data_IF_946960991850
#
_entry.id   IF_946960991850
#
_cell.length_a   1.000
_cell.length_b   1.000
_cell.length_c   1.000
_cell.angle_alpha   90.00
_cell.angle_beta   90.00
_cell.angle_gamma   90.00
#
_symmetry.space_group_name_H-M   'P 1'
#
loop_
_entity.id
_entity.type
_entity.pdbx_description
1 polymer ?
#
# COMPACT_ATOMS: atom_id res chain seq x y z
N UNK A 1 -10.00 0.01 -19.19
CA UNK A 1 -10.02 -0.68 -18.32
C UNK A 1 -8.05 -0.16 -17.38
N UNK A 2 -7.70 -0.90 -17.59
CA UNK A 2 -6.32 -0.78 -17.29
C UNK A 2 -5.91 0.63 -16.80
N UNK A 3 -6.05 1.51 -17.36
CA UNK A 3 -5.96 3.24 -16.81
C UNK A 3 -6.34 3.87 -15.69
N UNK A 4 -7.80 3.36 -15.41
CA UNK A 4 -8.88 3.36 -14.39
C UNK A 4 -8.52 2.78 -13.48
N UNK A 5 -7.95 1.35 -13.58
CA UNK A 5 -7.35 0.73 -12.30
C UNK A 5 -5.99 1.49 -11.83
N UNK A 6 -5.15 1.60 -12.71
CA UNK A 6 -4.13 2.78 -12.14
C UNK A 6 -4.34 4.15 -11.48
N UNK A 7 -5.26 4.62 -12.43
CA UNK A 7 -5.61 5.56 -11.22
C UNK A 7 -6.70 5.53 -10.18
N UNK A 8 -7.54 4.33 -10.01
CA UNK A 8 -8.07 4.24 -8.84
C UNK A 8 -6.55 3.86 -7.70
N UNK A 9 -5.39 3.12 -7.93
CA UNK A 9 -4.54 2.74 -7.25
C UNK A 9 -3.86 3.56 -6.47
N UNK A 10 -3.72 4.62 -7.73
CA UNK A 10 -2.64 6.05 -7.21
C UNK A 10 -3.56 6.99 -6.35
N UNK A 11 -4.86 7.11 -6.35
CA UNK A 11 -5.72 7.73 -5.96
C UNK A 11 -6.08 6.98 -4.56
N UNK A 12 -6.78 6.00 -4.55
CA UNK A 12 -5.64 4.83 -2.88
C UNK A 12 -4.76 5.32 -2.38
N UNK A 13 -3.11 5.39 -2.91
CA UNK A 13 -2.55 5.97 -2.55
C UNK A 13 -2.19 6.81 -1.75
N UNK A 14 -2.74 8.21 -2.71
CA UNK A 14 -2.95 9.80 -2.00
C UNK A 14 -3.59 9.71 -0.68
N UNK A 15 -5.08 9.52 -0.84
CA UNK A 15 -6.02 8.68 0.75
C UNK A 15 -5.18 8.72 1.47
N UNK A 16 -4.40 7.12 1.22
CA UNK A 16 -3.50 6.92 2.46
C UNK A 16 -2.43 7.19 3.44
N UNK A 17 -1.70 8.19 2.01
CA UNK A 17 -0.41 8.72 2.59
C UNK A 17 -1.06 9.92 3.08
N UNK A 18 -2.09 10.45 2.70
CA UNK A 18 -2.34 11.88 3.95
C UNK A 18 -2.89 10.96 5.26
N UNK A 19 -3.74 10.24 5.33
CA UNK A 19 -3.99 9.54 6.85
C UNK A 19 -2.41 9.35 7.55
N UNK A 20 -1.74 8.46 6.85
CA UNK A 20 -0.32 8.08 7.71
C UNK A 20 0.18 9.75 8.16
N UNK A 21 -0.13 10.47 7.45
CA UNK A 21 0.51 11.75 7.82
C UNK A 21 0.06 12.65 8.97
N UNK A 22 -1.46 12.03 9.40
CA UNK A 22 -1.87 12.92 10.38
C UNK A 22 -1.84 11.39 11.78
N UNK A 23 -1.40 10.81 11.65
CA UNK A 23 -1.02 10.25 12.89
C UNK A 23 0.03 10.58 13.93
N UNK A 24 -0.42 10.51 15.14
CA UNK A 24 -0.07 10.85 16.11
C UNK A 24 0.48 9.30 17.16
N UNK A 25 1.55 9.63 18.01
CA UNK A 25 1.68 9.20 18.80
C UNK A 25 0.48 8.46 19.72
N UNK A 26 -0.62 9.04 20.00
CA UNK A 26 -1.90 9.56 21.32
C UNK A 26 -3.16 8.57 20.32
N UNK A 27 -2.80 8.76 19.24
CA UNK A 27 -3.89 7.58 17.87
C UNK A 27 -3.51 6.29 18.32
N UNK A 28 -2.10 5.78 18.63
CA UNK A 28 -1.82 4.11 18.85
C UNK A 28 -1.21 4.05 20.70
N UNK A 29 -2.07 4.40 21.83
CA UNK A 29 -1.92 3.99 22.95
C UNK A 29 -1.06 2.72 23.25
N UNK A 30 0.00 2.37 23.86
CA UNK A 30 0.26 0.81 24.52
C UNK A 30 2.09 1.34 23.15
N UNK A 31 2.13 1.63 21.98
CA UNK A 31 3.01 1.62 21.33
C UNK A 31 3.85 2.79 22.18
N UNK A 32 5.28 2.44 22.23
CA UNK A 32 6.71 3.35 22.55
C UNK A 32 7.05 3.86 21.14
N UNK A 33 8.19 4.95 21.43
CA UNK A 33 8.78 5.49 20.19
C UNK A 33 8.89 5.01 18.68
N UNK A 34 9.83 4.19 19.58
CA UNK A 34 10.04 3.30 18.38
C UNK A 34 9.58 2.15 17.40
N UNK A 35 8.36 1.51 18.31
CA UNK A 35 7.33 0.92 18.13
C UNK A 35 6.06 1.93 16.81
N UNK A 36 6.31 3.57 17.02
CA UNK A 36 5.14 4.19 16.25
C UNK A 36 6.18 4.41 15.04
N UNK A 37 7.57 4.60 14.73
CA UNK A 37 8.67 5.07 14.21
C UNK A 37 8.34 3.50 12.62
N UNK A 38 8.40 2.67 14.00
CA UNK A 38 8.68 1.57 12.32
C UNK A 38 7.46 0.84 12.01
N UNK A 39 5.99 1.02 12.46
CA UNK A 39 4.85 1.29 12.16
C UNK A 39 4.57 2.14 11.34
N UNK A 40 4.73 3.58 11.30
CA UNK A 40 5.27 4.69 10.20
C UNK A 40 6.02 4.45 8.83
N UNK A 41 6.94 3.80 9.32
CA UNK A 41 8.02 3.43 8.33
C UNK A 41 7.08 2.14 7.34
N UNK A 42 6.89 1.19 7.84
CA UNK A 42 6.19 0.43 7.63
C UNK A 42 4.95 0.79 6.49
N UNK A 43 4.15 1.08 6.91
CA UNK A 43 3.26 1.68 6.57
C UNK A 43 3.57 2.46 4.78
N UNK A 44 4.56 3.69 5.17
CA UNK A 44 4.93 4.27 4.47
C UNK A 44 5.74 3.48 2.74
N UNK A 45 6.64 2.39 3.43
CA UNK A 45 6.81 1.32 2.67
C UNK A 45 5.78 0.41 1.87
N UNK A 46 4.41 0.13 2.55
CA UNK A 46 3.44 -0.37 1.96
C UNK A 46 2.61 0.37 0.65
N UNK A 47 2.34 1.54 1.23
CA UNK A 47 1.70 2.18 0.34
C UNK A 47 2.30 2.71 -1.06
N UNK A 48 4.02 3.30 -0.95
CA UNK A 48 4.84 2.97 -1.95
C UNK A 48 4.86 2.33 -2.75
N UNK A 49 4.77 0.70 -2.68
CA UNK A 49 4.92 -0.24 -3.25
C UNK A 49 3.24 -0.72 -3.92
N UNK A 50 2.38 0.16 -2.91
CA UNK A 50 1.30 0.50 -3.68
C UNK A 50 1.25 1.79 -4.87
N UNK A 51 1.73 2.44 -4.94
CA UNK A 51 2.38 3.67 -6.22
C UNK A 51 2.85 2.79 -6.82
N UNK A 52 4.11 2.23 -6.63
CA UNK A 52 4.30 1.10 -8.13
C UNK A 52 3.31 0.53 -8.70
N UNK A 53 2.99 -0.74 -7.91
CA UNK A 53 1.90 -1.07 -8.59
C UNK A 53 0.73 -0.45 -9.74
N UNK A 54 0.23 0.95 -9.39
CA UNK A 54 -0.64 1.79 -9.85
C UNK A 54 0.23 1.97 -10.83
N UNK A 55 0.95 2.40 -10.61
CA UNK A 55 1.78 3.77 -11.74
C UNK A 55 2.43 2.31 -13.02
N UNK A 56 2.51 0.82 -12.85
CA UNK A 56 3.14 0.34 -13.45
C UNK A 56 1.44 0.01 -14.31
N UNK A 57 0.19 0.19 -13.98
CA UNK A 57 -0.70 -0.02 -14.86
C UNK A 57 -0.65 1.13 -15.69
N UNK A 58 -0.02 2.10 -16.04
CA UNK A 58 0.05 3.08 -16.94
C UNK A 58 1.01 2.55 -18.08
N UNK A 59 2.14 1.93 -18.37
CA UNK A 59 2.56 1.12 -19.24
C UNK A 59 1.50 0.40 -19.91
N UNK A 60 0.82 -0.61 -19.02
CA UNK A 60 0.04 -1.68 -19.35
C UNK A 60 -1.08 -1.25 -20.23
N UNK A 61 -1.78 0.06 -19.69
CA UNK A 61 -3.10 0.09 -20.16
C UNK A 61 -1.83 1.32 -21.70
N UNK A 62 -0.97 1.56 -21.83
CA UNK A 62 -0.49 2.18 -23.24
C UNK A 62 -0.29 1.21 -23.98
N UNK A 63 0.52 0.09 -23.55
CA UNK A 63 0.65 -0.64 -24.83
C UNK A 63 -0.15 -1.69 -24.86
N UNK A 64 -1.54 -1.84 -24.18
CA UNK A 64 -3.08 -2.63 -24.32
C UNK A 64 -3.98 -1.48 -25.74
N UNK A 65 -3.72 -0.36 -25.53
CA UNK A 65 -4.28 0.82 -26.22
C UNK A 65 -3.70 0.54 -27.82
N UNK A 66 -2.28 0.63 -27.75
CA UNK A 66 -1.51 1.00 -29.22
C UNK A 66 -1.53 -0.42 -29.86
N UNK A 67 -2.05 -1.62 -29.68
CA UNK A 67 -2.21 -2.52 -29.73
C UNK A 67 -0.39 -3.77 -29.96
N UNK A 68 0.19 -3.09 -28.85
CA UNK A 68 1.31 -3.37 -28.98
C UNK A 68 1.70 -4.77 -28.35
N UNK A 69 2.88 -5.30 -28.38
CA UNK A 69 3.51 -6.51 -28.47
C UNK A 69 2.55 -7.41 -27.84
N UNK A 70 2.37 -9.09 -28.30
CA UNK A 70 2.01 -9.81 -26.56
C UNK A 70 2.63 -10.00 -25.32
N UNK A 71 4.03 -9.87 -25.49
CA UNK A 71 4.69 -9.94 -24.70
C UNK A 71 5.50 -8.79 -23.98
N UNK A 72 5.37 -7.80 -24.44
CA UNK A 72 5.18 -6.37 -23.36
C UNK A 72 3.86 -6.53 -22.60
N UNK A 73 2.73 -7.23 -22.77
CA UNK A 73 1.59 -7.28 -22.08
C UNK A 73 1.60 -7.79 -20.73
N UNK A 74 2.56 -9.16 -21.17
CA UNK A 74 3.04 -10.21 -20.04
C UNK A 74 3.80 -10.08 -19.11
N UNK A 75 4.90 -9.07 -19.87
CA UNK A 75 5.50 -8.75 -18.93
C UNK A 75 5.44 -7.66 -18.27
N UNK A 76 4.32 -6.62 -18.27
CA UNK A 76 3.62 -5.89 -17.25
C UNK A 76 2.77 -6.61 -16.24
N UNK A 77 2.51 -7.32 -16.73
CA UNK A 77 1.13 -8.12 -15.87
C UNK A 77 1.96 -8.47 -14.74
N UNK A 78 3.19 -9.36 -15.52
CA UNK A 78 4.18 -10.17 -14.36
C UNK A 78 4.66 -9.25 -13.67
N UNK A 79 4.89 -8.12 -13.89
CA UNK A 79 5.68 -7.27 -12.78
C UNK A 79 4.65 -6.55 -12.54
N UNK A 80 3.42 -6.21 -12.47
CA UNK A 80 2.43 -5.75 -11.27
C UNK A 80 2.24 -6.95 -10.31
N UNK A 81 2.12 -8.47 -11.12
CA UNK A 81 2.12 -9.56 -10.37
C UNK A 81 3.36 -9.64 -8.91
N UNK A 82 4.22 -9.54 -9.18
CA UNK A 82 5.61 -9.73 -8.39
C UNK A 82 5.44 -8.34 -7.45
N UNK A 83 5.13 -7.29 -7.97
CA UNK A 83 5.05 -5.37 -6.84
C UNK A 83 3.40 -6.19 -6.39
N UNK A 84 2.48 -6.51 -6.74
CA UNK A 84 1.35 -7.40 -5.76
C UNK A 84 1.90 -8.16 -4.91
N UNK A 85 2.97 -9.41 -5.18
CA UNK A 85 3.19 -10.41 -3.50
C UNK A 85 4.29 -9.51 -2.79
N UNK A 86 5.38 -8.70 -3.48
CA UNK A 86 6.08 -7.87 -2.73
C UNK A 86 5.67 -6.48 -1.79
N UNK A 87 4.40 -6.65 -2.28
CA UNK A 87 3.39 -6.14 -0.38
C UNK A 87 2.62 -7.01 0.18
N UNK A 88 3.30 -7.55 0.11
CA UNK A 88 2.23 -8.95 1.25
C UNK A 88 3.45 -9.20 2.67
N UNK A 89 4.60 -8.86 2.65
CA UNK A 89 5.57 -8.43 4.02
C UNK A 89 5.63 -7.33 4.81
N UNK A 90 5.64 -6.63 3.98
CA UNK A 90 5.44 -5.08 4.91
C UNK A 90 4.00 -5.16 5.33
N UNK A 91 2.41 -5.52 5.42
CA UNK A 91 1.58 -6.12 5.51
C UNK A 91 1.96 -6.64 6.98
N UNK A 92 2.48 -7.94 6.67
CA UNK A 92 2.34 -9.41 7.91
C UNK A 92 3.38 -8.42 9.01
N UNK A 93 4.35 -7.38 8.46
CA UNK A 93 5.08 -6.83 9.58
C UNK A 93 4.09 -5.68 10.57
N UNK A 94 3.18 -5.54 10.01
CA UNK A 94 2.90 -4.49 10.29
C UNK A 94 1.43 -5.00 11.31
N UNK A 95 0.73 -6.04 10.94
CA UNK A 95 0.27 -7.28 11.89
C UNK A 95 0.63 -7.86 12.68
N UNK A 96 2.32 -8.14 12.70
CA UNK A 96 2.76 -8.66 13.65
C UNK A 96 3.41 -7.14 14.85
N UNK A 97 3.78 -6.19 14.16
CA UNK A 97 3.70 -5.02 14.90
C UNK A 97 2.38 -5.05 15.84
N UNK A 98 1.52 -4.62 15.46
CA UNK A 98 0.00 -4.59 15.93
C UNK A 98 0.23 -5.52 17.16
N UNK A 99 -0.12 -6.97 16.98
CA UNK A 99 -0.16 -8.07 17.79
C UNK A 99 0.77 -7.86 19.20
N UNK A 100 2.03 -7.27 18.70
CA UNK A 100 2.99 -7.55 19.62
C UNK A 100 2.91 -5.74 20.55
N UNK A 101 1.72 -4.96 20.44
CA UNK A 101 1.49 -3.79 21.22
C UNK A 101 -0.05 -4.33 21.81
N UNK A 102 -1.21 -5.78 21.53
CA UNK A 102 -1.94 -5.68 21.77
C UNK A 102 -3.22 -5.06 21.38
N UNK A 103 -2.66 -4.42 20.50
CA UNK A 103 -3.73 -3.31 19.49
C UNK A 103 -4.46 -4.41 17.83
N UNK A 104 -5.87 -4.26 18.94
CA UNK A 104 -6.55 -4.68 17.95
C UNK A 104 -6.91 -4.08 16.20
N UNK A 105 -6.99 -4.48 14.94
CA UNK A 105 -7.38 -3.98 14.26
C UNK A 105 -9.19 -3.05 14.08
N UNK A 106 -9.56 -3.69 15.50
CA UNK A 106 -10.98 -3.07 15.23
C UNK A 106 -10.90 -2.31 16.23
N UNK A 107 -9.97 -1.77 17.49
CA UNK A 107 -9.87 -0.70 18.72
C UNK A 107 -9.78 0.49 17.26
N UNK A 108 -8.50 -0.08 16.86
CA UNK A 108 -7.85 1.35 15.79
C UNK A 108 -9.17 1.50 14.56
N UNK A 109 -9.95 0.65 13.97
CA UNK A 109 -11.35 1.04 13.33
C UNK A 109 -11.81 2.00 14.17
N UNK A 110 -12.25 1.85 15.67
CA UNK A 110 -13.10 2.71 15.92
C UNK A 110 -12.53 3.71 16.26
N UNK A 111 -11.07 3.98 16.46
CA UNK A 111 -10.78 5.28 16.43
C UNK A 111 -10.55 6.03 15.29
N UNK A 112 -11.23 5.79 14.11
CA UNK A 112 -11.23 6.12 12.58
C UNK A 112 -9.90 6.26 11.88
N UNK A 113 -9.09 4.67 12.62
CA UNK A 113 -7.33 4.47 12.14
C UNK A 113 -7.81 3.40 10.96
N UNK A 114 -8.35 3.35 9.77
CA UNK A 114 -8.88 2.27 8.39
C UNK A 114 -7.07 2.00 8.13
N UNK A 115 -6.52 0.71 8.38
CA UNK A 115 -5.20 0.06 8.37
C UNK A 115 -6.04 -0.47 6.48
#
# INVERSE_FOLDING_TARGET
MYLLVGLAIVYLFQSRRKMVSHFTMEDFPGIDEEGFQELTVLLKTAYERMLYMGVAFFPLAYTSYINGAFVSKVVFLALILLLFISNIPPRHKIMRLLDRYDLSMEELRERGIHL
#
